data_IF_164149158932
#
_entry.id   IF_164149158932
#
_cell.length_a   1.000
_cell.length_b   1.000
_cell.length_c   1.000
_cell.angle_alpha   90.00
_cell.angle_beta   90.00
_cell.angle_gamma   90.00
#
_symmetry.space_group_name_H-M   'P 1'
#
loop_
_entity.id
_entity.type
_entity.pdbx_description
1 polymer ?
#
# COMPACT_ATOMS: atom_id res chain seq x y z
N UNK A 1 -24.38 8.56 6.96
CA UNK A 1 -23.60 7.27 6.65
C UNK A 1 -22.13 7.33 6.31
N UNK A 2 -21.31 7.68 7.14
CA UNK A 2 -19.55 7.35 6.72
C UNK A 2 -19.46 6.76 6.38
N UNK A 3 -19.33 6.64 4.65
CA UNK A 3 -18.86 5.41 4.37
C UNK A 3 -17.60 4.67 4.63
N UNK A 4 -17.66 3.43 5.78
CA UNK A 4 -16.26 3.07 5.98
C UNK A 4 -15.39 2.96 4.42
N UNK A 5 -14.56 3.68 4.55
CA UNK A 5 -13.44 3.39 3.11
C UNK A 5 -12.70 2.18 3.01
N UNK A 6 -12.60 1.45 2.46
CA UNK A 6 -11.89 0.04 2.50
C UNK A 6 -10.31 0.60 2.72
N UNK A 7 -8.91 0.46 3.47
CA UNK A 7 -7.98 0.55 3.55
C UNK A 7 -7.41 2.01 3.64
N UNK A 8 -7.22 2.33 4.82
CA UNK A 8 -6.94 3.70 5.50
C UNK A 8 -5.48 4.02 5.63
N UNK A 9 -5.11 4.89 5.38
CA UNK A 9 -3.29 5.45 5.69
C UNK A 9 -3.02 4.46 6.43
N UNK A 10 -2.00 4.31 5.78
CA UNK A 10 -0.54 3.31 6.83
C UNK A 10 -1.10 1.70 6.49
N UNK A 11 -2.48 1.22 5.79
CA UNK A 11 -3.07 0.03 5.69
C UNK A 11 -1.60 -0.94 4.66
N UNK A 12 -1.49 -1.71 4.82
CA UNK A 12 -0.68 -2.70 3.47
C UNK A 12 -1.65 -3.81 2.83
N UNK A 13 -1.06 -2.84 1.17
CA UNK A 13 -2.22 -3.38 0.46
C UNK A 13 -1.89 -4.49 -0.66
N UNK A 14 -2.08 -5.15 -1.57
CA UNK A 14 -1.77 -5.80 -2.47
C UNK A 14 -3.11 -5.66 -3.93
N UNK A 15 -2.92 -5.51 -5.52
CA UNK A 15 -3.75 -5.27 -6.40
C UNK A 15 -4.53 -6.70 -5.76
N UNK A 16 -6.13 -6.32 -6.12
CA UNK A 16 -7.05 -7.27 -6.08
C UNK A 16 -6.89 -8.70 -7.73
N UNK A 17 -6.39 -7.93 -8.65
CA UNK A 17 -6.62 -8.84 -9.81
C UNK A 17 -5.47 -9.10 -10.56
N UNK A 18 -4.49 -8.56 -9.95
CA UNK A 18 -3.06 -8.68 -10.26
C UNK A 18 -1.85 -8.48 -9.28
N UNK A 19 -0.72 -9.55 -9.47
CA UNK A 19 0.59 -9.59 -8.78
C UNK A 19 1.84 -8.55 -8.96
N UNK A 20 1.29 -8.01 -10.43
CA UNK A 20 2.71 -7.68 -10.98
C UNK A 20 3.23 -6.19 -10.51
N UNK A 21 2.33 -5.40 -9.29
CA UNK A 21 2.78 -4.29 -8.62
C UNK A 21 2.87 -4.75 -7.61
N UNK A 22 3.17 -5.75 -7.23
CA UNK A 22 3.51 -6.39 -5.61
C UNK A 22 2.55 -5.63 -4.70
N UNK A 23 3.10 -6.22 -3.25
CA UNK A 23 2.44 -5.20 -2.35
C UNK A 23 2.61 -3.64 -2.04
N UNK A 24 1.96 -3.02 -1.14
CA UNK A 24 2.19 -1.18 -1.32
C UNK A 24 2.06 -1.19 0.06
N UNK A 25 1.71 0.33 0.28
CA UNK A 25 2.09 0.93 1.32
C UNK A 25 0.90 2.24 1.28
N UNK A 26 -0.24 2.16 1.85
CA UNK A 26 -1.35 3.41 1.68
C UNK A 26 -0.65 4.82 2.17
N UNK A 27 -0.48 5.48 1.54
CA UNK A 27 -0.10 6.93 1.92
C UNK A 27 -1.19 7.85 2.15
N UNK A 28 -1.86 7.45 1.42
CA UNK A 28 -3.46 8.69 1.32
C UNK A 28 -4.81 8.47 0.90
N UNK A 29 -5.46 8.73 1.67
CA UNK A 29 -7.37 8.73 0.94
C UNK A 29 -7.88 9.57 0.48
N UNK A 30 -8.40 9.49 -1.07
CA UNK A 30 -8.73 10.47 -1.74
C UNK A 30 -10.29 10.17 -2.47
N UNK A 31 -11.60 10.01 -1.66
CA UNK A 31 -12.44 9.30 -1.73
C UNK A 31 -12.28 8.04 -2.02
N UNK A 32 -12.74 7.96 -2.97
CA UNK A 32 -12.85 6.09 -3.59
C UNK A 32 -11.09 5.79 -3.54
N UNK A 33 -10.44 6.55 -4.04
CA UNK A 33 -8.91 5.97 -4.14
C UNK A 33 -8.44 6.13 -3.23
N UNK A 34 -6.82 5.43 -3.31
CA UNK A 34 -5.95 5.24 -2.51
C UNK A 34 -4.39 5.96 -3.19
N UNK A 35 -3.88 6.73 -2.72
CA UNK A 35 -2.66 6.80 -3.09
C UNK A 35 -1.51 5.76 -2.61
N UNK A 36 -1.19 4.75 -3.04
CA UNK A 36 -0.27 3.76 -2.67
C UNK A 36 0.91 3.49 -3.20
N UNK A 37 2.00 3.34 -2.42
CA UNK A 37 3.55 3.13 -2.56
C UNK A 37 3.56 2.03 -2.40
N UNK A 38 4.20 1.46 -4.15
CA UNK A 38 4.53 -0.16 -4.26
C UNK A 38 5.97 -0.42 -4.11
N UNK A 39 7.06 -1.51 -4.21
CA UNK A 39 8.22 -0.52 -4.34
C UNK A 39 8.75 0.14 -5.39
N UNK A 40 8.28 -0.20 -6.12
CA UNK A 40 8.92 0.51 -7.30
C UNK A 40 8.32 1.77 -7.57
N UNK A 41 7.18 1.86 -7.69
CA UNK A 41 5.98 3.56 -8.12
C UNK A 41 4.97 3.62 -6.58
N UNK A 42 4.65 4.83 -7.51
CA UNK A 42 3.47 5.10 -6.14
C UNK A 42 2.26 5.74 -7.35
N UNK A 43 1.10 4.94 -7.24
CA UNK A 43 -0.10 4.77 -8.01
C UNK A 43 -1.43 5.50 -7.26
N UNK A 44 -2.09 5.54 -7.61
CA UNK A 44 -3.69 6.35 -7.34
C UNK A 44 -4.21 4.79 -8.13
N UNK A 45 -4.95 4.09 -7.01
CA UNK A 45 -6.14 2.76 -7.03
C UNK A 45 -7.11 3.32 -6.47
N UNK A 46 -8.19 2.41 -7.20
CA UNK A 46 -9.53 2.71 -6.65
C UNK A 46 -9.69 1.38 -5.09
N UNK A 47 -10.53 1.97 -4.04
CA UNK A 47 -10.26 1.19 -3.24
C UNK A 47 -10.86 -0.49 -3.49
N UNK A 48 -11.58 -0.99 -4.45
CA UNK A 48 -12.10 -1.80 -4.63
C UNK A 48 -11.12 -2.84 -5.48
N UNK A 49 -10.49 -2.21 -6.14
CA UNK A 49 -9.24 -3.05 -7.03
C UNK A 49 -7.91 -3.52 -5.59
N UNK A 50 -8.31 -3.18 -4.56
CA UNK A 50 -7.35 -3.30 -3.28
C UNK A 50 -7.79 -4.30 -2.42
N UNK A 51 -6.94 -5.69 -2.24
CA UNK A 51 -7.20 -6.28 -1.31
C UNK A 51 -5.87 -6.05 0.33
N UNK A 52 -6.56 -6.41 1.56
CA UNK A 52 -5.56 -6.67 2.35
C UNK A 52 -4.13 -7.49 1.57
N UNK A 53 -3.14 -6.98 2.28
CA UNK A 53 -1.48 -7.77 2.09
C UNK A 53 -1.95 -8.84 2.48
N UNK A 54 -1.62 -10.14 2.24
CA UNK A 54 -1.33 -11.24 3.43
C UNK A 54 -0.31 -11.24 4.37
N UNK A 55 0.27 -12.38 4.55
CA UNK A 55 1.09 -12.49 5.28
C UNK A 55 2.50 -12.48 5.21
N UNK A 56 2.54 -12.90 3.87
CA UNK A 56 4.08 -12.93 3.37
C UNK A 56 4.82 -11.61 2.83
N UNK A 57 3.61 -11.35 1.98
CA UNK A 57 3.51 -10.05 1.58
C UNK A 57 3.91 -8.72 2.20
N UNK A 58 3.01 -8.97 3.64
CA UNK A 58 3.46 -7.89 5.06
C UNK A 58 4.77 -8.15 5.12
N UNK A 59 4.97 -9.69 5.42
CA UNK A 59 6.55 -9.23 5.68
C UNK A 59 7.58 -8.79 4.99
N UNK A 60 7.23 -9.18 3.58
CA UNK A 60 8.30 -8.64 2.48
C UNK A 60 8.32 -7.32 2.56
N UNK A 61 7.14 -6.45 2.22
CA UNK A 61 6.96 -4.49 2.88
C UNK A 61 7.54 -4.50 3.78
N UNK A 62 7.26 -5.01 5.09
CA UNK A 62 7.81 -4.43 6.12
C UNK A 62 9.61 -4.38 6.48
N UNK A 63 9.99 -5.30 5.49
CA UNK A 63 11.58 -5.64 5.69
C UNK A 63 11.83 -4.38 4.36
N UNK A 64 11.58 -4.74 3.19
CA UNK A 64 11.51 -3.53 2.37
C UNK A 64 11.58 -2.20 3.48
N UNK A 65 10.53 -1.64 3.98
CA UNK A 65 10.35 -0.02 4.31
C UNK A 65 11.50 0.20 5.05
N UNK A 66 11.92 -0.99 6.22
CA UNK A 66 12.94 -0.86 6.97
C UNK A 66 14.70 -0.45 6.42
N UNK A 67 14.73 -1.66 5.08
CA UNK A 67 16.05 -1.13 4.73
C UNK A 67 15.82 0.57 3.57
N UNK A 68 14.57 0.89 3.41
CA UNK A 68 14.59 2.13 2.89
C UNK A 68 14.55 3.08 4.14
N UNK A 69 14.11 2.71 5.36
CA UNK A 69 14.36 4.20 6.18
C UNK A 69 15.56 3.84 6.67
N UNK A 70 16.23 2.53 6.76
CA UNK A 70 17.85 2.57 7.36
C UNK A 70 18.96 3.74 6.13
N UNK A 71 18.59 3.44 4.73
CA UNK A 71 19.28 3.95 3.92
C UNK A 71 18.99 5.55 3.49
N UNK A 72 17.69 6.07 3.55
CA UNK A 72 17.54 7.25 3.21
C UNK A 72 16.58 8.17 4.54
N UNK A 73 16.29 7.46 5.92
CA UNK A 73 16.19 8.38 7.25
C UNK A 73 14.74 8.36 7.15
N UNK A 74 14.31 7.86 6.48
CA UNK A 74 12.47 7.75 6.45
C UNK A 74 12.12 8.87 5.72
N UNK A 75 12.53 9.62 5.23
CA UNK A 75 11.75 10.52 4.35
C UNK A 75 11.86 10.32 3.07
N UNK A 76 10.96 8.96 2.21
CA UNK A 76 11.12 9.00 0.94
C UNK A 76 9.96 8.63 0.00
#
# INVERSE_FOLDING_TARGET
>A
MEAVTPHDRDALVAHATTDIYGPGKVLGVDGEYRRVRFVHFVATVRADDLRPADHQERAELTAWLRAKAERYGGDW
#
